data_IF_404677231618
#
_entry.id   IF_404677231618
#
_cell.length_a   1.000
_cell.length_b   1.000
_cell.length_c   1.000
_cell.angle_alpha   90.00
_cell.angle_beta   90.00
_cell.angle_gamma   90.00
#
_symmetry.space_group_name_H-M   'P 1'
#
loop_
_entity.id
_entity.type
_entity.pdbx_description
1 polymer ?
#
# COMPACT_ATOMS: atom_id res chain seq x y z
N UNK A 1 -11.66 -2.44 -13.80
CA UNK A 1 -10.60 -2.88 -13.18
C UNK A 1 -10.50 -1.89 -12.05
N UNK A 2 -10.65 -2.61 -10.50
CA UNK A 2 -10.65 -1.82 -9.34
C UNK A 2 -9.12 -1.41 -8.79
N UNK A 3 -8.00 -2.00 -9.21
CA UNK A 3 -6.40 -1.61 -9.40
C UNK A 3 -6.17 -2.08 -7.99
N UNK A 4 -4.43 -2.29 -7.91
CA UNK A 4 -3.61 -2.59 -6.95
C UNK A 4 -2.75 -1.58 -6.51
N UNK A 5 -2.81 -1.75 -5.45
CA UNK A 5 -1.90 -0.43 -4.28
C UNK A 5 -0.85 -0.97 -3.61
N UNK A 6 -0.06 -0.50 -3.63
CA UNK A 6 0.93 -1.10 -1.98
C UNK A 6 1.27 0.62 -0.98
N UNK A 7 0.84 0.60 0.30
CA UNK A 7 0.69 1.70 0.84
C UNK A 7 2.07 1.59 1.93
N UNK A 8 3.06 2.60 1.89
CA UNK A 8 3.95 2.86 3.14
C UNK A 8 3.21 2.64 4.13
N UNK A 9 3.81 2.68 5.37
CA UNK A 9 3.65 2.77 6.87
C UNK A 9 4.85 2.95 7.73
N UNK A 10 4.97 3.74 8.52
CA UNK A 10 6.09 3.59 9.43
C UNK A 10 5.44 3.34 11.06
N UNK A 11 5.81 2.19 10.95
CA UNK A 11 5.47 0.98 11.89
C UNK A 11 5.52 2.08 13.66
N UNK A 12 6.06 2.98 13.84
CA UNK A 12 5.99 3.43 14.51
C UNK A 12 5.19 4.73 14.79
N UNK A 13 4.41 4.93 14.02
CA UNK A 13 3.34 5.96 13.90
C UNK A 13 2.15 4.90 13.64
N UNK A 14 1.79 4.02 12.80
CA UNK A 14 0.41 2.97 12.15
C UNK A 14 1.44 1.88 12.10
N UNK A 15 1.10 0.81 12.66
CA UNK A 15 1.97 -0.76 11.96
C UNK A 15 0.21 -0.98 11.16
N UNK A 16 0.62 -2.13 10.37
CA UNK A 16 -0.60 -3.29 10.34
C UNK A 16 -0.65 -3.77 11.39
N UNK A 17 -0.39 -3.90 12.30
CA UNK A 17 -1.30 -4.33 13.61
C UNK A 17 -2.41 -3.44 14.27
N UNK A 18 -1.54 -2.04 14.27
CA UNK A 18 -2.62 -1.29 14.56
C UNK A 18 -3.97 -0.77 13.67
N UNK A 19 -3.67 -1.29 12.44
CA UNK A 19 -4.79 -1.52 11.31
C UNK A 19 -5.74 -2.73 11.48
N UNK A 20 -5.44 -3.79 11.83
CA UNK A 20 -5.77 -5.05 11.95
C UNK A 20 -6.60 -4.53 13.70
N UNK A 21 -6.12 -3.92 14.99
CA UNK A 21 -7.16 -3.44 15.85
C UNK A 21 -8.00 -2.63 15.16
N UNK A 22 -7.95 -1.39 14.68
CA UNK A 22 -9.09 -0.67 14.44
C UNK A 22 -9.52 -1.60 13.08
N UNK A 23 -9.58 -2.32 12.66
CA UNK A 23 -10.00 -3.06 11.61
C UNK A 23 -10.73 -1.94 10.04
N UNK A 24 -10.65 -0.88 10.46
CA UNK A 24 -10.83 0.00 9.26
C UNK A 24 -10.06 1.51 9.38
N UNK A 25 -10.07 2.37 8.67
CA UNK A 25 -9.02 3.85 9.16
C UNK A 25 -9.28 4.45 7.90
N UNK A 26 -8.92 5.62 7.96
CA UNK A 26 -8.64 6.67 6.76
C UNK A 26 -7.23 6.54 6.65
N UNK A 27 -6.87 6.10 5.09
CA UNK A 27 -5.64 6.62 5.24
C UNK A 27 -5.14 8.41 4.85
N UNK A 28 -4.33 8.94 5.68
CA UNK A 28 -3.96 10.47 5.80
C UNK A 28 -2.43 10.55 5.17
N UNK A 29 -2.48 11.55 6.17
CA UNK A 29 -0.45 12.28 5.98
C UNK A 29 0.12 11.62 4.69
N UNK A 30 -0.48 11.65 3.75
CA UNK A 30 0.52 12.09 2.43
C UNK A 30 0.43 13.30 1.92
N UNK A 31 1.54 13.34 1.50
CA UNK A 31 1.79 15.10 0.73
C UNK A 31 2.40 15.03 -0.44
N UNK A 32 3.25 13.78 -0.89
CA UNK A 32 4.15 13.78 -1.96
C UNK A 32 2.64 14.04 -2.87
N UNK A 33 2.91 14.53 -4.61
CA UNK A 33 1.65 14.92 -5.49
C UNK A 33 1.36 13.81 -6.03
N UNK A 34 2.73 13.14 -6.49
CA UNK A 34 2.16 11.57 -7.22
C UNK A 34 1.42 10.53 -6.06
N UNK A 35 1.50 10.26 -4.37
CA UNK A 35 0.84 9.32 -4.07
C UNK A 35 -0.26 10.11 -3.94
N UNK A 36 -0.22 11.14 -3.41
CA UNK A 36 -1.82 12.21 -3.67
C UNK A 36 -2.85 11.62 -5.01
N UNK A 37 -1.83 12.04 -6.07
CA UNK A 37 -2.81 11.54 -7.50
C UNK A 37 -3.35 10.14 -7.42
N UNK A 38 -2.27 9.12 -6.75
CA UNK A 38 -2.59 7.60 -6.95
C UNK A 38 -3.93 7.64 -6.19
N UNK A 39 -3.81 7.82 -4.83
CA UNK A 39 -4.45 7.82 -3.53
C UNK A 39 -6.07 8.59 -4.60
N UNK A 40 -6.17 9.17 -5.51
CA UNK A 40 -7.32 10.11 -5.78
C UNK A 40 -8.06 9.11 -6.87
N UNK A 41 -7.05 8.35 -7.64
CA UNK A 41 -7.71 7.48 -8.79
C UNK A 41 -7.73 5.96 -8.07
N UNK A 42 -7.74 5.84 -6.48
CA UNK A 42 -8.56 4.54 -6.16
C UNK A 42 -9.79 4.63 -6.01
N UNK A 43 -10.18 3.07 -6.24
CA UNK A 43 -12.25 2.92 -6.14
C UNK A 43 -12.17 1.82 -4.86
N UNK A 44 -13.29 2.24 -4.32
CA UNK A 44 -13.91 0.89 -3.57
C UNK A 44 -13.88 -0.52 -3.98
N UNK A 45 -13.25 -1.20 -3.41
CA UNK A 45 -12.83 -2.62 -3.71
C UNK A 45 -10.94 -2.95 -4.05
N UNK A 46 -10.83 -1.13 -4.50
CA UNK A 46 -9.68 -2.03 -4.51
C UNK A 46 -8.52 -2.72 -3.50
N UNK A 47 -7.81 -3.42 -4.00
CA UNK A 47 -6.75 -4.18 -3.47
C UNK A 47 -5.29 -3.80 -2.86
N UNK A 48 -4.82 -3.83 -1.56
CA UNK A 48 -3.88 -3.18 -1.06
C UNK A 48 -2.76 -3.52 -0.38
N UNK A 49 -1.60 -3.98 -0.61
CA UNK A 49 -0.52 -4.20 -0.22
C UNK A 49 -0.30 -2.94 1.19
N UNK A 50 0.17 -3.66 2.66
CA UNK A 50 0.39 -2.73 3.24
C UNK A 50 1.95 -3.19 3.62
N UNK A 51 2.68 -1.97 3.81
CA UNK A 51 4.30 -2.05 3.42
C UNK A 51 4.43 -1.28 4.15
N UNK A 52 5.43 -2.14 5.77
CA UNK A 52 6.27 -1.48 6.74
C UNK A 52 7.14 -0.77 7.09
N UNK A 53 7.85 0.67 6.97
CA UNK A 53 9.27 0.72 6.44
C UNK A 53 10.30 0.65 7.68
N UNK A 54 10.86 2.08 7.96
CA UNK A 54 12.39 1.69 8.40
C UNK A 54 13.03 0.29 8.74
N UNK A 55 13.23 -0.48 9.92
CA UNK A 55 13.66 -1.47 9.84
C UNK A 55 13.41 -2.69 9.54
N UNK A 56 12.18 -2.81 9.05
CA UNK A 56 11.50 -3.85 8.61
C UNK A 56 11.09 -3.67 7.10
N UNK A 57 11.23 -3.15 6.68
CA UNK A 57 11.21 -2.83 4.86
C UNK A 57 10.55 -3.88 4.27
N UNK A 58 9.60 -4.16 4.76
CA UNK A 58 8.31 -5.36 4.07
C UNK A 58 7.07 -5.60 4.03
N UNK A 59 6.97 -5.84 2.59
CA UNK A 59 5.17 -6.22 2.86
C UNK A 59 4.86 -7.29 4.05
N UNK A 60 3.40 -6.43 4.50
CA UNK A 60 3.53 -7.72 5.61
C UNK A 60 1.61 -7.85 5.95
N UNK A 61 0.70 -7.53 5.23
CA UNK A 61 0.04 -7.42 4.79
C UNK A 61 -1.07 -6.77 4.37
N UNK A 62 -2.15 -7.46 3.98
CA UNK A 62 -3.03 -6.65 3.05
C UNK A 62 -4.43 -5.84 3.24
N UNK A 63 -4.80 -4.98 2.72
CA UNK A 63 -5.88 -4.38 3.10
C UNK A 63 -7.05 -4.27 1.29
N UNK A 64 -8.05 -3.56 2.29
CA UNK A 64 -8.90 -3.26 0.43
C UNK A 64 -9.30 -1.95 0.93
N UNK A 65 -9.61 -0.89 0.13
CA UNK A 65 -10.64 0.09 -0.44
C UNK A 65 -12.00 0.15 0.13
N UNK A 66 -12.55 1.04 1.25
CA UNK A 66 -14.16 0.82 1.08
C UNK A 66 -14.25 1.72 1.05
N UNK A 67 -13.94 2.84 0.45
CA UNK A 67 -14.12 4.12 0.21
C UNK A 67 -13.80 5.47 0.18
N UNK A 68 -13.85 6.41 -1.04
CA UNK A 68 -12.90 7.68 -1.62
C UNK A 68 -13.04 9.01 -1.70
N UNK A 69 -13.20 9.56 -1.27
CA UNK A 69 -13.35 11.11 -1.15
C UNK A 69 -12.54 11.94 -1.70
N UNK A 70 -12.65 12.36 -2.65
CA UNK A 70 -11.70 13.03 -3.34
C UNK A 70 -12.54 14.54 -3.60
N UNK A 71 -13.33 15.08 -3.12
CA UNK A 71 -13.85 16.01 -3.40
C UNK A 71 -12.84 17.55 -3.02
N UNK A 72 -12.17 16.97 -2.02
CA UNK A 72 -10.88 17.98 -2.15
C UNK A 72 -9.36 17.49 -2.59
N UNK A 73 -9.44 17.64 -3.75
CA UNK A 73 -8.33 16.96 -4.26
C UNK A 73 -6.70 17.28 -4.07
N UNK A 74 -6.42 18.12 -2.76
CA UNK A 74 -5.01 18.31 -1.98
C UNK A 74 -5.34 16.87 -0.70
N UNK A 75 -6.70 16.63 -0.06
CA UNK A 75 -6.46 15.55 0.60
C UNK A 75 -7.29 14.45 0.39
N UNK A 76 -7.44 14.02 -0.55
CA UNK A 76 -8.41 12.84 -0.39
C UNK A 76 -8.35 11.94 0.79
N UNK A 77 -9.48 11.87 0.92
CA UNK A 77 -9.99 10.72 1.88
C UNK A 77 -9.71 9.02 1.66
N UNK A 78 -9.65 8.48 1.64
CA UNK A 78 -9.33 6.67 1.08
C UNK A 78 -9.86 5.64 2.66
N UNK A 79 -11.05 5.88 2.88
CA UNK A 79 -10.54 4.48 3.85
C UNK A 79 -10.41 3.30 3.47
N UNK A 80 -9.65 2.72 4.22
CA UNK A 80 -9.19 1.00 4.32
C UNK A 80 -9.56 0.57 5.02
N UNK A 81 -9.90 -0.99 4.99
CA UNK A 81 -10.24 -2.06 5.83
C UNK A 81 -9.29 -2.84 5.69
N UNK A 82 -8.80 -3.87 7.09
CA UNK A 82 -7.66 -4.37 7.57
C UNK A 82 -7.86 -6.04 6.43
N UNK A 83 -7.20 -6.18 5.82
CA UNK A 83 -7.37 -7.62 5.43
C UNK A 83 -6.55 -8.81 6.43
N UNK A 84 -5.40 -9.83 5.53
CA UNK A 84 -4.90 -10.46 6.39
C UNK A 84 -3.45 -10.26 5.87
N UNK A 85 -2.51 -11.05 7.37
CA UNK A 85 -1.20 -10.91 7.18
C UNK A 85 -0.71 -11.47 6.29
N UNK A 86 0.18 -11.28 5.47
CA UNK A 86 1.12 -12.54 4.70
C UNK A 86 1.55 -13.52 5.40
N UNK A 87 1.62 -14.60 4.56
CA UNK A 87 1.71 -16.12 5.19
C UNK A 87 3.21 -15.63 5.54
N UNK A 88 4.18 -15.07 4.98
CA UNK A 88 5.55 -14.77 4.87
C UNK A 88 5.67 -13.39 4.82
N UNK A 89 6.59 -11.94 5.70
CA UNK A 89 6.42 -10.52 4.85
C UNK A 89 7.20 -10.76 4.18
N UNK A 90 7.72 -10.44 2.90
CA UNK A 90 8.21 -9.92 2.13
C UNK A 90 9.00 -8.78 1.87
N UNK A 91 10.70 -8.83 2.09
CA UNK A 91 11.33 -7.79 2.27
C UNK A 91 11.36 -7.05 0.96
N UNK A 92 11.93 -6.04 0.96
CA UNK A 92 12.52 -5.00 -0.04
C UNK A 92 13.49 -5.83 -0.71
N UNK A 93 14.72 -6.58 -0.03
CA UNK A 93 15.64 -7.02 -0.73
C UNK A 93 14.83 -8.48 -1.71
N UNK A 94 14.25 -8.60 -1.27
CA UNK A 94 13.66 -9.94 -2.45
C UNK A 94 12.79 -9.45 -3.73
N UNK A 95 12.01 -8.38 -3.12
CA UNK A 95 11.15 -7.33 -4.22
C UNK A 95 12.04 -7.03 -4.64
N UNK A 96 13.14 -6.08 -4.69
CA UNK A 96 14.12 -5.99 -5.86
C UNK A 96 15.03 -6.97 -6.49
N UNK A 97 14.53 -8.12 -6.02
CA UNK A 97 15.50 -9.54 -6.78
C UNK A 97 14.43 -10.00 -7.60
N UNK A 98 13.30 -9.35 -7.69
CA UNK A 98 11.58 -10.35 -8.58
C UNK A 98 11.98 -9.14 -9.54
N UNK A 99 12.22 -9.56 -10.81
CA UNK A 99 11.95 -9.07 -12.01
C UNK A 99 10.66 -8.20 -12.46
N UNK A 100 9.62 -8.90 -11.65
CA UNK A 100 8.31 -8.56 -12.32
C UNK A 100 8.34 -6.66 -11.54
N UNK A 101 9.32 -6.35 -10.80
CA UNK A 101 9.11 -5.42 -9.88
C UNK A 101 10.43 -4.35 -10.31
N UNK A 102 11.22 -4.93 -11.40
CA UNK A 102 12.02 -4.17 -12.11
C UNK A 102 12.16 -3.02 -12.55
N UNK A 103 10.86 -2.34 -13.03
CA UNK A 103 9.70 -1.18 -13.38
C UNK A 103 9.32 -0.50 -12.33
N UNK A 104 8.90 -0.75 -11.43
CA UNK A 104 8.20 -0.38 -10.53
C UNK A 104 8.43 0.70 -9.75
N UNK A 105 7.53 1.38 -9.31
CA UNK A 105 7.92 2.91 -8.43
C UNK A 105 8.58 2.61 -7.40
N UNK A 106 8.21 1.81 -6.68
CA UNK A 106 8.24 0.49 -5.96
C UNK A 106 10.11 0.18 -4.98
N UNK A 107 10.39 0.31 -6.53
CA UNK A 107 12.06 -0.04 -6.70
C UNK A 107 12.58 1.35 -6.89
N UNK A 108 12.33 1.69 -8.04
CA UNK A 108 12.92 3.33 -8.73
C UNK A 108 12.20 4.44 -7.85
N UNK A 109 11.12 4.77 -7.53
CA UNK A 109 11.08 5.62 -6.54
C UNK A 109 10.38 5.34 -5.13
N UNK A 110 12.13 5.24 -4.07
CA UNK A 110 11.68 4.67 -3.01
C UNK A 110 11.23 5.30 -1.82
N UNK A 111 10.72 6.99 -2.16
CA UNK A 111 10.23 7.55 -1.42
C UNK A 111 8.66 7.54 -1.78
N UNK A 112 8.54 7.22 -3.12
CA UNK A 112 6.84 6.77 -3.02
C UNK A 112 5.87 6.50 -2.22
N UNK A 113 4.84 6.50 -1.46
CA UNK A 113 4.31 6.27 -0.38
C UNK A 113 3.08 5.35 -0.81
N UNK A 114 2.59 5.83 -2.03
CA UNK A 114 1.66 5.02 -2.63
C UNK A 114 2.13 4.60 -3.74
N UNK A 115 1.89 3.10 -3.82
CA UNK A 115 2.58 2.26 -5.58
C UNK A 115 1.62 2.00 -6.10
N UNK A 116 1.26 1.97 -7.22
CA UNK A 116 0.36 1.54 -8.06
C UNK A 116 1.38 -0.17 -8.55
N UNK A 117 -0.17 -1.15 -8.51
CA UNK A 117 0.73 -2.79 -8.26
C UNK A 117 -0.24 -2.99 -9.78
N UNK A 118 0.74 -3.83 -10.56
CA UNK A 118 -0.02 -4.96 -11.49
C UNK A 118 -0.52 -6.11 -10.61
N UNK A 119 -1.39 -6.55 -11.11
CA UNK A 119 -1.84 -7.77 -10.49
C UNK A 119 -0.86 -8.86 -10.40
N UNK A 120 0.13 -8.92 -11.39
CA UNK A 120 1.04 -10.31 -11.18
C UNK A 120 2.16 -9.95 -9.87
N UNK A 121 1.77 -8.24 -9.68
CA UNK A 121 2.74 -8.07 -8.67
C UNK A 121 2.54 -8.55 -7.14
N UNK A 122 1.08 -7.98 -7.24
CA UNK A 122 -0.21 -8.44 -6.00
C UNK A 122 0.16 -9.82 -5.48
N UNK A 123 0.11 -10.47 -6.62
CA UNK A 123 -0.26 -11.89 -6.71
C UNK A 123 1.25 -12.62 -6.03
N UNK A 124 2.61 -12.34 -6.90
CA UNK A 124 3.38 -12.40 -6.02
C UNK A 124 3.89 -11.71 -4.50
N UNK A 125 3.43 -11.15 -4.07
CA UNK A 125 3.65 -10.82 -2.87
C UNK A 125 2.51 -11.15 -1.84
N UNK A 126 1.43 -11.70 -2.39
CA UNK A 126 0.55 -12.46 -1.15
C UNK A 126 0.38 -13.76 -1.57
N UNK A 127 1.32 -14.69 -2.69
CA UNK A 127 1.92 -15.79 -2.69
C UNK A 127 2.99 -16.19 -2.16
N UNK A 128 3.78 -15.77 -1.59
CA UNK A 128 5.02 -16.10 -1.08
C UNK A 128 5.01 -16.74 0.17
#
# INVERSE_FOLDING_TARGET
MLGYYLLKTEPSEYSFADLQRDKATVWDGVSNPVALRNLREMKPGAQLIIYETADQKSAVGTAKVISVDASNPKKPEVKIQAGKALPKPVSLAEIKANKLFADSPLVRQGRLSVVPLTPAQYSALTSA
#
